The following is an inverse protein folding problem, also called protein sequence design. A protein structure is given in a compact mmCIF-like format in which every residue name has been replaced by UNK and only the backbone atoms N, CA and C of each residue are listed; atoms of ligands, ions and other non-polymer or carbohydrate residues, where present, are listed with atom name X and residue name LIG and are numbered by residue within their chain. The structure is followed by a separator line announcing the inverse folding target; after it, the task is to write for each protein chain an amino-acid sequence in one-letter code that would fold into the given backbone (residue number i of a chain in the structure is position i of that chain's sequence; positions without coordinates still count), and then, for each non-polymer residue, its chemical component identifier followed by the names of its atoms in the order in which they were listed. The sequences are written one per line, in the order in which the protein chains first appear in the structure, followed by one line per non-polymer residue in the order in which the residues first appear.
data_IF_614842968517
#
_entry.id   IF_614842968517
#
_cell.length_a   1.000
_cell.length_b   1.000
_cell.length_c   1.000
_cell.angle_alpha   90.00
_cell.angle_beta   90.00
_cell.angle_gamma   90.00
#
_symmetry.space_group_name_H-M   'P 1'
#
loop_
_entity.id
_entity.type
_entity.pdbx_description
1 polymer ?
#
# COMPACT_ATOMS: atom_id res chain seq x y z
N UNK A 1 5.91 14.44 3.80
CA UNK A 1 5.96 12.56 3.40
C UNK A 1 5.06 12.60 2.16
N UNK A 2 5.82 11.40 1.88
CA UNK A 2 4.58 11.29 0.24
C UNK A 2 4.15 9.70 0.70
N UNK A 3 3.11 9.84 0.45
CA UNK A 3 1.82 8.54 -0.37
C UNK A 3 3.05 7.24 -1.42
N UNK A 4 2.50 6.27 -1.38
CA UNK A 4 3.24 5.01 -1.73
C UNK A 4 2.28 4.65 -2.42
N UNK A 5 1.93 4.38 -4.19
CA UNK A 5 1.61 3.69 -5.10
C UNK A 5 2.42 2.57 -5.40
N UNK A 6 1.48 1.85 -5.21
CA UNK A 6 2.00 0.16 -5.82
C UNK A 6 1.37 -0.31 -7.03
N UNK A 7 1.58 -1.36 -7.11
CA UNK A 7 0.64 -2.18 -8.81
C UNK A 7 0.81 -3.83 -8.04
N UNK A 8 -0.77 -3.92 -7.54
CA UNK A 8 -1.09 -5.44 -7.44
C UNK A 8 -2.22 -5.71 -7.95
N UNK A 9 -2.34 -6.90 -8.26
CA UNK A 9 -3.72 -7.18 -8.33
C UNK A 9 -4.62 -7.49 -7.21
N UNK A 10 -6.21 -7.19 -7.06
CA UNK A 10 -7.20 -7.14 -6.28
C UNK A 10 -6.75 -8.34 -5.44
N UNK A 11 -6.54 -9.54 -6.00
CA UNK A 11 -6.51 -11.24 -5.30
C UNK A 11 -5.22 -11.25 -4.12
N UNK A 12 -3.92 -10.07 -5.22
CA UNK A 12 -2.62 -9.81 -4.00
C UNK A 12 -2.80 -9.47 -2.56
N UNK A 13 -4.17 -8.58 -2.64
CA UNK A 13 -4.16 -7.44 -1.66
C UNK A 13 -5.61 -8.15 -0.44
N UNK A 14 -6.20 -8.94 -1.38
CA UNK A 14 -7.66 -9.43 -0.42
C UNK A 14 -6.93 -9.78 1.16
N UNK A 15 -6.74 -10.47 1.32
CA UNK A 15 -5.94 -11.72 2.52
C UNK A 15 -5.59 -10.17 3.35
N UNK A 16 -5.20 -8.63 3.22
CA UNK A 16 -4.92 -7.88 3.94
C UNK A 16 -5.71 -7.00 4.32
N UNK A 17 -7.13 -7.14 3.44
CA UNK A 17 -8.57 -6.39 3.87
C UNK A 17 -8.86 -6.43 5.66
N UNK A 18 -9.31 -5.48 5.65
CA UNK A 18 -9.73 -4.75 7.27
C UNK A 18 -10.56 -6.08 7.77
N UNK A 19 -11.86 -6.86 7.09
CA UNK A 19 -12.22 -7.52 7.31
C UNK A 19 -11.91 -9.08 7.62
N UNK A 20 -10.60 -9.47 6.73
CA UNK A 20 -9.93 -10.73 6.51
C UNK A 20 -8.09 -10.40 7.53
N UNK A 21 -8.72 -9.10 8.25
CA UNK A 21 -6.80 -9.24 9.40
C UNK A 21 -7.88 -9.73 10.85
N UNK A 22 -7.18 -9.70 11.69
CA UNK A 22 -7.33 -9.98 13.21
C UNK A 22 -6.98 -8.59 13.83
N UNK A 23 -8.21 -8.03 14.43
CA UNK A 23 -7.66 -7.29 15.31
C UNK A 23 -6.21 -6.86 15.83
N UNK A 24 -5.83 -5.84 15.94
CA UNK A 24 -4.43 -5.74 16.29
C UNK A 24 -3.08 -6.13 15.71
N UNK A 25 -3.55 -6.42 14.71
CA UNK A 25 -2.61 -7.10 13.69
C UNK A 25 -2.17 -5.93 12.19
N UNK A 26 -1.33 -5.92 11.85
CA UNK A 26 -0.74 -5.06 10.88
C UNK A 26 -0.51 -6.26 9.89
N UNK A 27 -0.60 -5.34 8.28
CA UNK A 27 -0.10 -5.78 7.08
C UNK A 27 1.44 -5.42 6.81
N UNK A 28 1.94 -6.13 5.96
CA UNK A 28 3.20 -5.32 4.73
C UNK A 28 3.16 -5.67 3.38
N UNK A 29 3.78 -5.57 3.03
CA UNK A 29 4.29 -5.59 1.35
C UNK A 29 6.27 -5.31 1.32
N UNK A 30 6.12 -6.23 0.52
CA UNK A 30 7.77 -6.37 0.12
C UNK A 30 8.15 -5.71 -0.81
N UNK A 31 9.10 -4.59 -0.30
CA UNK A 31 9.91 -3.81 -1.61
C UNK A 31 11.29 -3.99 -1.66
N UNK A 32 11.38 -3.64 -2.87
CA UNK A 32 12.88 -3.64 -3.33
C UNK A 32 13.59 -2.10 -3.01
N UNK A 33 14.74 -2.54 -1.55
CA UNK A 33 15.21 -1.35 -0.86
C UNK A 33 14.45 -0.78 -0.06
N UNK A 34 14.55 0.07 0.87
CA UNK A 34 13.91 1.23 1.93
C UNK A 34 13.51 2.44 0.94
N UNK A 35 12.05 2.46 1.72
CA UNK A 35 11.50 3.50 0.83
C UNK A 35 11.90 4.86 1.80
N UNK A 36 12.31 5.74 1.02
CA UNK A 36 12.91 6.90 1.60
C UNK A 36 11.89 8.48 1.69
N UNK A 37 10.87 8.61 1.27
CA UNK A 37 10.08 9.69 1.20
C UNK A 37 9.20 9.07 1.66
N UNK A 38 8.65 8.40 2.57
CA UNK A 38 7.45 7.69 3.06
C UNK A 38 7.90 7.37 3.91
N UNK A 39 6.51 7.46 5.67
CA UNK A 39 6.59 6.70 6.96
C UNK A 39 5.45 7.20 7.54
N UNK A 40 5.59 6.53 8.90
CA UNK A 40 4.50 6.83 9.49
C UNK A 40 3.42 7.90 9.61
N UNK A 41 2.12 7.84 9.29
CA UNK A 41 1.01 8.55 8.86
C UNK A 41 0.88 9.01 7.23
N UNK A 42 1.64 8.41 5.97
CA UNK A 42 1.43 8.53 4.81
C UNK A 42 0.54 7.42 4.82
N UNK A 43 -0.05 7.13 3.48
CA UNK A 43 -0.54 6.57 3.45
C UNK A 43 0.00 5.52 1.85
N UNK A 44 -0.40 3.99 2.00
CA UNK A 44 -0.40 3.29 1.05
C UNK A 44 -1.46 3.13 0.53
N UNK A 45 -1.54 3.15 -1.08
CA UNK A 45 -2.43 2.58 -2.42
C UNK A 45 -1.81 1.47 -3.27
N UNK A 46 -3.00 0.52 -3.52
CA UNK A 46 -3.12 -0.20 -4.48
C UNK A 46 -3.26 -0.13 -5.55
N UNK A 47 -3.21 -0.18 -6.56
CA UNK A 47 -3.93 -0.01 -8.06
C UNK A 47 -3.84 -1.30 -8.72
N UNK A 48 -5.07 -1.32 -9.74
CA UNK A 48 -4.27 -2.63 -10.88
C UNK A 48 -4.13 -2.20 -12.48
N UNK A 49 -3.77 -0.58 -12.38
CA UNK A 49 -3.57 -0.18 -13.40
C UNK A 49 -4.73 0.91 -14.37
N UNK A 50 -6.08 0.70 -13.45
CA UNK A 50 -7.15 1.12 -13.90
C UNK A 50 -7.51 2.45 -12.64
N UNK A 51 -7.81 1.97 -11.47
CA UNK A 51 -8.59 2.96 -10.28
C UNK A 51 -7.16 2.50 -8.86
N UNK A 52 -7.26 3.10 -8.24
CA UNK A 52 -6.97 2.91 -6.28
C UNK A 52 -8.27 1.95 -6.18
N UNK A 53 -8.05 0.38 -6.00
CA UNK A 53 -8.95 -0.49 -5.20
C UNK A 53 -8.76 -0.34 -3.81
N UNK A 54 -7.21 -0.53 -2.97
CA UNK A 54 -7.43 -0.59 -1.96
C UNK A 54 -6.53 0.22 -0.89
N UNK A 55 -6.38 0.70 0.14
CA UNK A 55 -5.46 1.64 0.83
C UNK A 55 -5.65 1.43 2.56
N UNK A 56 -4.38 1.96 2.90
CA UNK A 56 -3.61 1.56 4.15
C UNK A 56 -3.38 2.95 4.44
N UNK A 57 -2.63 3.16 5.96
CA UNK A 57 -1.96 3.67 6.61
C UNK A 57 -0.50 3.13 6.93
N UNK A 58 0.96 3.86 6.73
CA UNK A 58 2.13 3.59 6.68
C UNK A 58 2.22 3.34 8.16
N UNK A 59 2.69 2.72 8.49
CA UNK A 59 2.60 2.33 10.19
C UNK A 59 4.64 2.04 10.48
N UNK A 60 5.37 1.50 9.82
CA UNK A 60 6.67 1.36 10.35
C UNK A 60 7.17 1.45 8.35
N UNK A 61 8.57 1.68 8.38
CA UNK A 61 9.54 1.48 7.20
C UNK A 61 10.33 0.63 7.78
N UNK A 62 10.75 -0.74 7.83
CA UNK A 62 11.66 -1.81 7.66
C UNK A 62 12.48 -1.96 6.48
N UNK A 63 13.50 -2.55 7.04
CA UNK A 63 14.33 -2.95 5.28
C UNK A 63 13.84 -4.07 4.67
N UNK A 64 13.52 -3.58 3.27
CA UNK A 64 12.81 -5.06 2.90
C UNK A 64 11.14 -5.05 3.01
N UNK A 65 10.53 -4.65 3.69
CA UNK A 65 9.28 -4.49 3.92
C UNK A 65 8.48 -2.55 4.44
N UNK A 66 7.55 -2.56 3.50
CA UNK A 66 6.28 -0.88 4.24
C UNK A 66 5.58 -1.56 5.25
N UNK A 67 5.39 -1.47 6.24
CA UNK A 67 4.16 -1.97 7.21
C UNK A 67 3.36 -0.79 6.98
N UNK A 68 1.80 -1.41 7.09
CA UNK A 68 0.87 -0.65 7.25
C UNK A 68 -0.35 -1.12 8.27
N UNK A 69 -1.32 -0.35 8.02
CA UNK A 69 -2.83 -0.59 9.15
C UNK A 69 -3.78 -2.18 7.73
N UNK A 70 -4.36 -2.59 8.24
CA UNK A 70 -5.16 -3.01 7.50
C UNK A 70 -5.95 -2.82 6.69
N UNK A 71 -5.91 -2.76 5.05
CA UNK A 71 -6.54 -1.99 3.87
C UNK A 71 -7.85 -1.69 4.17
N UNK A 72 -8.75 -0.54 3.64
CA UNK A 72 -9.95 -0.39 3.41
C UNK A 72 -10.16 -0.64 1.66
N UNK A 73 -11.53 -1.20 1.30
CA UNK A 73 -11.56 -1.58 -0.16
C UNK A 73 -12.18 0.16 -0.53
N UNK A 74 -11.73 0.70 -1.66
CA UNK A 74 -11.60 2.17 -2.49
C UNK A 74 -12.26 1.91 -3.48
N UNK A 75 -12.00 3.24 -4.21
CA UNK A 75 -12.32 3.45 -5.78
C UNK A 75 -12.35 4.74 -5.55
N UNK A 76 -10.87 4.74 -5.78
CA UNK A 76 -10.50 6.00 -6.60
C UNK A 76 -9.71 6.17 -7.92
N UNK A 77 -9.87 7.41 -8.19
CA UNK A 77 -8.95 7.94 -9.34
C UNK A 77 -7.54 7.75 -8.85
N UNK A 78 -6.11 7.21 -9.98
CA UNK A 78 -4.82 7.00 -9.52
C UNK A 78 -4.30 8.50 -9.78
N UNK A 79 -3.77 8.46 -8.69
CA UNK A 79 -2.84 9.84 -8.48
C UNK A 79 -2.00 10.30 -9.06
N UNK A 80 -1.11 9.40 -9.98
CA UNK A 80 0.03 9.55 -10.61
C UNK A 80 -0.16 7.97 -12.27
N UNK A 81 1.23 8.14 -12.77
CA UNK A 81 1.30 7.00 -13.87
C UNK A 81 1.74 5.67 -12.87
N UNK A 82 1.00 4.66 -12.93
CA UNK A 82 1.45 3.56 -11.91
C UNK A 82 2.86 2.87 -12.61
N UNK A 83 3.46 2.27 -11.45
CA UNK A 83 4.76 1.42 -12.18
C UNK A 83 4.20 0.06 -12.23
N UNK A 84 4.37 -0.75 -13.05
CA UNK A 84 4.49 -1.79 -13.30
C UNK A 84 5.05 -3.12 -12.23
N UNK A 85 6.35 -2.81 -11.84
CA UNK A 85 7.07 -2.64 -10.63
C UNK A 85 7.32 -2.07 -8.48
N UNK A 86 7.43 -2.41 -8.38
CA UNK A 86 8.20 -1.89 -7.06
C UNK A 86 7.36 -1.00 -6.86
N UNK A 87 7.37 0.63 -6.55
CA UNK A 87 6.49 1.54 -5.82
C UNK A 87 6.60 2.47 -6.96
N UNK A 88 5.48 3.89 -6.45
CA UNK A 88 6.08 5.08 -6.66
C UNK A 88 5.48 6.18 -5.91
N UNK A 89 6.14 7.38 -5.41
CA UNK A 89 5.90 8.31 -4.53
C UNK A 89 5.11 9.36 -5.54
N UNK A 90 3.63 9.31 -4.22
CA UNK A 90 2.82 10.46 -4.99
C UNK A 90 2.41 11.59 -3.76
#
# INVERSE_FOLDING_TARGET
MKDVLIYADPGDVEHKLRENVPDGHYCYWTVNGTPRQTGPGASVLFTDGERVHARGDVTEIVVGELRFTPLERVDEPIPTEPVTRGFRYV
#
